data_IF_753323087763
#
_entry.id   IF_753323087763
#
_cell.length_a   1.000
_cell.length_b   1.000
_cell.length_c   1.000
_cell.angle_alpha   90.00
_cell.angle_beta   90.00
_cell.angle_gamma   90.00
#
_symmetry.space_group_name_H-M   'P 1'
#
loop_
_entity.id
_entity.type
_entity.pdbx_description
1 polymer ?
#
# COMPACT_ATOMS: atom_id res chain seq x y z
N UNK A 1 -12.23 3.63 0.96
CA UNK A 1 -11.94 2.31 1.65
C UNK A 1 -11.00 0.87 1.35
N UNK A 2 -10.06 0.84 2.17
CA UNK A 2 -9.03 -0.41 1.66
C UNK A 2 -9.82 -1.51 2.56
N UNK A 3 -10.56 -2.34 1.57
CA UNK A 3 -11.21 -3.67 1.97
C UNK A 3 -10.95 -4.92 1.42
N UNK A 4 -10.77 -6.10 1.88
CA UNK A 4 -10.50 -7.16 1.07
C UNK A 4 -9.52 -7.79 0.71
N UNK A 5 -9.21 -9.00 0.02
CA UNK A 5 -7.69 -9.39 -0.50
C UNK A 5 -7.68 -9.47 -1.83
N UNK A 6 -6.84 -9.06 -2.38
CA UNK A 6 -6.50 -8.99 -4.20
C UNK A 6 -4.91 -9.61 -4.23
N UNK A 7 -4.69 -10.69 -4.68
CA UNK A 7 -3.26 -11.55 -5.41
C UNK A 7 -3.01 -10.49 -6.64
N UNK A 8 -1.82 -10.77 -5.89
CA UNK A 8 -1.13 -9.60 -7.17
C UNK A 8 0.56 -10.29 -7.41
N UNK A 9 0.90 -10.06 -8.37
CA UNK A 9 2.33 -11.16 -8.55
C UNK A 9 3.74 -9.74 -8.41
N UNK A 10 4.72 -10.34 -8.06
CA UNK A 10 6.01 -9.27 -7.86
C UNK A 10 6.00 -10.06 -9.73
N UNK A 11 6.40 -8.67 -9.84
CA UNK A 11 7.37 -8.46 -11.40
C UNK A 11 9.39 -9.17 -10.81
N UNK A 12 9.95 -9.17 -12.05
CA UNK A 12 11.22 -9.43 -11.73
C UNK A 12 12.12 -8.53 -10.70
N UNK A 13 11.77 -7.60 -11.02
CA UNK A 13 12.17 -6.27 -10.22
C UNK A 13 11.81 -6.34 -9.02
N UNK A 14 10.46 -6.98 -8.09
CA UNK A 14 10.20 -7.19 -6.94
C UNK A 14 9.14 -5.93 -6.86
N UNK A 15 8.61 -5.52 -8.16
CA UNK A 15 7.37 -4.32 -7.96
C UNK A 15 6.10 -4.87 -7.28
N UNK A 16 5.18 -4.43 -7.31
CA UNK A 16 3.52 -4.86 -7.47
C UNK A 16 2.93 -3.83 -8.29
N UNK A 17 2.05 -4.01 -8.75
CA UNK A 17 1.37 -3.14 -9.57
C UNK A 17 0.12 -2.54 -8.34
N UNK A 18 -0.33 -1.54 -8.11
CA UNK A 18 -1.65 -1.31 -6.78
C UNK A 18 -2.92 -1.82 -7.90
N UNK A 19 -3.54 -2.57 -7.64
CA UNK A 19 -5.00 -2.56 -8.14
C UNK A 19 -5.50 -1.54 -8.67
N UNK A 20 -6.19 -1.62 -9.30
CA UNK A 20 -7.01 -0.02 -10.31
C UNK A 20 -7.93 0.59 -9.28
N UNK A 21 -8.57 -0.27 -8.70
CA UNK A 21 -9.90 0.12 -7.85
C UNK A 21 -9.20 1.09 -6.88
N UNK A 22 -7.87 1.13 -6.53
CA UNK A 22 -7.30 1.92 -5.70
C UNK A 22 -6.45 3.37 -5.86
N UNK A 23 -6.25 3.03 -7.05
CA UNK A 23 -5.27 4.28 -7.59
C UNK A 23 -5.90 5.37 -7.13
N UNK A 24 -7.47 5.75 -7.59
CA UNK A 24 -8.03 7.24 -7.66
C UNK A 24 -7.82 7.53 -5.91
N UNK A 25 -7.93 6.70 -5.43
CA UNK A 25 -8.27 7.37 -3.65
C UNK A 25 -6.56 7.64 -3.13
N UNK A 26 -5.69 6.18 -3.40
CA UNK A 26 -4.35 6.88 -3.48
C UNK A 26 -3.98 8.19 -3.92
N UNK A 27 -4.20 8.15 -4.75
CA UNK A 27 -3.56 9.71 -5.51
C UNK A 27 -4.02 10.86 -4.96
N UNK A 28 -5.35 10.83 -4.47
CA UNK A 28 -6.11 12.03 -3.66
C UNK A 28 -5.53 11.75 -2.46
N UNK A 29 -5.44 11.08 -1.44
CA UNK A 29 -5.30 11.10 -0.39
C UNK A 29 -3.85 11.13 -0.10
N UNK A 30 -2.65 11.18 -0.95
CA UNK A 30 -1.00 11.13 -1.00
C UNK A 30 -0.64 11.42 -1.71
N UNK A 31 -1.08 11.92 -2.98
CA UNK A 31 -0.35 11.96 -4.29
C UNK A 31 0.16 10.67 -4.74
N UNK A 32 -0.17 9.63 -4.13
CA UNK A 32 0.31 8.20 -4.46
C UNK A 32 1.77 7.83 -3.93
N UNK A 33 2.01 9.22 -3.00
CA UNK A 33 3.11 8.62 -1.77
C UNK A 33 2.88 8.11 -0.35
N UNK A 34 3.63 6.84 -0.45
CA UNK A 34 2.92 5.97 0.77
C UNK A 34 4.46 4.86 1.42
N UNK A 35 4.42 4.96 2.64
CA UNK A 35 5.18 4.56 3.57
C UNK A 35 5.01 3.03 4.19
N UNK A 36 5.96 2.08 2.65
CA UNK A 36 6.63 0.58 3.36
C UNK A 36 7.08 -0.01 4.69
N UNK A 37 6.37 -0.79 5.60
CA UNK A 37 6.77 -1.57 6.66
C UNK A 37 7.41 -2.70 6.81
N UNK A 38 7.86 -3.11 8.05
CA UNK A 38 7.02 -4.67 8.38
C UNK A 38 6.09 -4.67 9.54
N UNK A 39 5.44 -5.62 9.35
CA UNK A 39 4.53 -5.70 10.71
C UNK A 39 5.31 -6.52 11.62
N UNK A 40 4.86 -6.26 12.90
CA UNK A 40 5.80 -6.50 14.57
C UNK A 40 5.16 -7.90 14.77
N UNK A 41 4.47 -8.58 14.56
CA UNK A 41 3.16 -9.49 14.66
C UNK A 41 3.01 -10.71 14.13
N UNK A 42 3.18 -10.24 12.05
CA UNK A 42 3.34 -10.82 11.61
C UNK A 42 3.91 -11.00 10.71
N UNK A 43 4.38 -12.15 9.74
CA UNK A 43 5.55 -12.52 8.81
C UNK A 43 4.81 -11.43 7.23
N UNK A 44 4.78 -10.12 7.14
CA UNK A 44 3.70 -9.61 6.49
C UNK A 44 4.44 -8.08 6.08
N UNK A 45 4.48 -7.51 4.90
CA UNK A 45 4.22 -5.91 4.84
C UNK A 45 3.16 -5.03 5.28
N UNK A 46 3.52 -3.71 5.63
CA UNK A 46 2.09 -2.96 5.94
C UNK A 46 2.87 -1.75 4.75
N UNK A 47 1.64 -1.17 4.30
CA UNK A 47 1.55 -0.16 3.40
C UNK A 47 0.61 1.00 4.03
N UNK A 48 0.97 2.34 4.10
CA UNK A 48 0.25 3.33 4.53
C UNK A 48 0.41 4.63 3.63
N UNK A 49 -0.59 5.63 3.23
CA UNK A 49 -0.37 6.21 2.46
C UNK A 49 0.31 7.54 3.76
N UNK A 50 1.46 8.60 3.17
CA UNK A 50 2.00 9.42 3.76
C UNK A 50 1.27 10.08 5.04
N UNK A 51 0.41 10.77 4.86
CA UNK A 51 -0.31 11.68 5.80
C UNK A 51 -1.16 10.34 7.15
N UNK A 52 -1.00 9.21 6.65
CA UNK A 52 -1.89 7.97 7.90
C UNK A 52 -0.37 7.83 8.82
N UNK A 53 0.48 7.41 7.92
CA UNK A 53 1.76 7.11 8.65
C UNK A 53 2.17 8.63 9.84
N UNK A 54 1.82 9.97 9.73
CA UNK A 54 2.48 11.12 10.15
C UNK A 54 1.81 11.37 11.19
N UNK A 55 0.29 10.60 10.92
CA UNK A 55 -0.37 10.79 12.22
C UNK A 55 -0.31 10.23 13.66
N UNK A 56 0.86 9.37 13.45
CA UNK A 56 1.20 8.29 14.44
C UNK A 56 2.28 9.37 15.58
#
# INVERSE_FOLDING_TARGET
MFRGATLVNLDSKGRITVPSRYRTTLNEASEGQMVCTIDLNQPCLLLYTLPEWEKN
#
